data_IF_302905620121
#
_entry.id   IF_302905620121
#
_cell.length_a   1.000
_cell.length_b   1.000
_cell.length_c   1.000
_cell.angle_alpha   90.00
_cell.angle_beta   90.00
_cell.angle_gamma   90.00
#
_symmetry.space_group_name_H-M   'P 1'
#
loop_
_entity.id
_entity.type
_entity.pdbx_description
1 polymer ?
#
# COMPACT_ATOMS: atom_id res chain seq x y z
N UNK A 1 22.59 -35.44 -33.12
CA UNK A 1 21.68 -34.81 -33.13
C UNK A 1 21.16 -34.71 -31.95
N UNK A 2 21.59 -33.59 -31.42
CA UNK A 2 21.20 -33.11 -30.21
C UNK A 2 19.93 -32.86 -29.89
N UNK A 3 19.42 -33.68 -28.50
CA UNK A 3 18.29 -33.47 -27.78
C UNK A 3 18.05 -32.40 -27.32
N UNK A 4 16.92 -31.37 -27.43
CA UNK A 4 16.60 -30.25 -26.64
C UNK A 4 15.97 -30.49 -25.16
N UNK A 5 15.78 -29.94 -24.49
CA UNK A 5 15.65 -30.48 -23.19
C UNK A 5 14.29 -29.98 -22.86
N UNK A 6 13.34 -30.97 -22.89
CA UNK A 6 12.34 -31.26 -22.61
C UNK A 6 11.56 -30.32 -21.28
N UNK A 7 11.20 -29.14 -21.63
CA UNK A 7 10.26 -28.68 -20.41
C UNK A 7 9.49 -28.97 -19.78
N UNK A 8 9.46 -29.62 -18.73
CA UNK A 8 8.52 -30.45 -18.09
C UNK A 8 7.44 -29.74 -17.85
N UNK A 9 6.10 -29.60 -18.60
CA UNK A 9 5.22 -28.65 -17.98
C UNK A 9 4.78 -28.59 -16.74
N UNK A 10 4.99 -27.44 -16.02
CA UNK A 10 4.40 -27.05 -14.60
C UNK A 10 2.96 -27.21 -14.53
N UNK A 11 2.51 -28.14 -13.17
CA UNK A 11 1.23 -28.93 -13.17
C UNK A 11 0.67 -27.94 -12.19
N UNK A 12 -0.41 -27.01 -12.36
CA UNK A 12 -1.09 -25.88 -11.63
C UNK A 12 -1.52 -27.02 -10.32
N UNK A 13 -0.91 -26.44 -9.26
CA UNK A 13 -1.33 -27.76 -7.80
C UNK A 13 -2.91 -26.71 -7.37
N UNK A 14 -3.02 -25.74 -6.94
CA UNK A 14 -4.33 -25.11 -7.13
C UNK A 14 -5.24 -23.75 -7.69
N UNK A 15 -5.38 -23.26 -8.30
CA UNK A 15 -6.78 -22.36 -8.07
C UNK A 15 -7.58 -21.81 -7.61
N UNK A 16 -8.08 -20.73 -7.21
CA UNK A 16 -9.25 -19.53 -6.87
C UNK A 16 -10.05 -20.01 -7.46
N UNK A 17 -11.52 -20.10 -7.17
CA UNK A 17 -13.16 -20.37 -7.37
C UNK A 17 -13.46 -19.40 -8.21
N UNK A 18 -13.37 -18.33 -7.47
CA UNK A 18 -13.50 -17.29 -8.64
C UNK A 18 -12.52 -16.00 -8.41
N UNK A 19 -11.93 -15.48 -9.66
CA UNK A 19 -10.69 -14.01 -9.83
C UNK A 19 -12.02 -13.19 -10.03
N UNK A 20 -12.72 -13.20 -9.41
CA UNK A 20 -14.08 -11.81 -10.07
C UNK A 20 -14.64 -11.11 -8.19
N UNK A 21 -14.47 -10.20 -7.98
CA UNK A 21 -14.74 -9.39 -6.93
C UNK A 21 -13.89 -9.61 -6.09
N UNK A 22 -12.63 -10.07 -6.06
CA UNK A 22 -11.02 -9.38 -5.44
C UNK A 22 -11.03 -8.02 -5.25
N UNK A 23 -10.08 -7.82 -4.23
CA UNK A 23 -9.72 -5.93 -4.11
C UNK A 23 -9.18 -5.73 -5.30
N UNK A 24 -8.02 -6.37 -5.98
CA UNK A 24 -7.34 -6.73 -7.06
C UNK A 24 -8.34 -6.20 -7.92
N UNK A 25 -9.69 -6.80 -8.35
CA UNK A 25 -10.52 -7.32 -9.56
C UNK A 25 -11.45 -5.86 -9.68
N UNK A 26 -11.49 -5.18 -8.38
CA UNK A 26 -12.56 -4.26 -7.91
C UNK A 26 -11.72 -2.83 -8.18
N UNK A 27 -10.43 -3.04 -8.15
CA UNK A 27 -9.21 -1.99 -8.56
C UNK A 27 -8.80 -1.95 -10.27
N UNK A 28 -8.59 -2.72 -10.93
CA UNK A 28 -8.73 -3.33 -12.16
C UNK A 28 -10.43 -2.68 -12.85
N UNK A 29 -11.27 -3.24 -12.12
CA UNK A 29 -12.71 -2.43 -12.78
C UNK A 29 -12.65 -0.69 -13.01
N UNK A 30 -11.75 -0.39 -11.68
CA UNK A 30 -11.91 1.07 -11.37
C UNK A 30 -10.79 1.82 -12.51
N UNK A 31 -10.02 1.42 -12.49
CA UNK A 31 -9.09 1.81 -13.63
C UNK A 31 -9.52 1.75 -15.05
N UNK A 32 -10.12 0.86 -15.70
CA UNK A 32 -10.84 0.61 -16.74
C UNK A 32 -11.94 1.62 -16.95
N UNK A 33 -13.05 1.95 -16.02
CA UNK A 33 -13.68 3.45 -16.40
C UNK A 33 -12.84 4.78 -16.07
N UNK A 34 -12.18 4.56 -15.13
CA UNK A 34 -11.51 6.40 -15.15
C UNK A 34 -10.30 6.30 -16.31
N UNK A 35 -9.47 5.06 -16.80
CA UNK A 35 -8.63 6.19 -18.04
C UNK A 35 -9.40 5.73 -19.34
N UNK A 36 -10.03 4.82 -19.36
CA UNK A 36 -11.08 4.27 -20.96
C UNK A 36 -10.33 2.60 -21.00
N UNK A 37 -9.99 2.44 -20.52
CA UNK A 37 -8.95 1.27 -20.80
C UNK A 37 -9.90 -0.22 -21.17
N UNK A 38 -9.27 -1.17 -21.47
CA UNK A 38 -10.13 -2.29 -22.02
C UNK A 38 -8.93 -3.05 -21.17
N UNK A 39 -8.99 -3.17 -19.71
CA UNK A 39 -8.39 -4.33 -18.67
C UNK A 39 -9.24 -5.55 -18.91
N UNK A 40 -9.06 -6.78 -19.70
CA UNK A 40 -9.95 -7.81 -19.48
C UNK A 40 -9.71 -8.65 -17.76
N UNK A 41 -8.36 -8.68 -18.03
CA UNK A 41 -7.81 -9.91 -16.83
C UNK A 41 -6.78 -9.20 -15.98
N UNK A 42 -5.99 -10.32 -14.79
CA UNK A 42 -5.00 -9.82 -14.51
C UNK A 42 -3.60 -9.37 -14.87
N UNK A 43 -3.65 -9.84 -16.13
CA UNK A 43 -2.09 -9.63 -17.04
C UNK A 43 -2.15 -8.59 -17.51
N UNK A 44 -3.55 -7.91 -18.52
CA UNK A 44 -3.52 -6.92 -19.05
C UNK A 44 -3.58 -5.59 -18.21
N UNK A 45 -3.97 -5.51 -16.57
CA UNK A 45 -3.66 -4.71 -15.39
C UNK A 45 -1.83 -4.43 -14.99
N UNK A 46 -1.74 -6.02 -15.20
CA UNK A 46 -0.11 -6.14 -14.94
C UNK A 46 0.64 -5.20 -15.97
N UNK A 47 0.81 -5.82 -17.10
CA UNK A 47 1.02 -5.00 -18.27
C UNK A 47 0.89 -3.48 -18.51
N UNK A 48 0.08 -3.07 -18.01
CA UNK A 48 -0.39 -1.75 -18.18
C UNK A 48 0.26 -0.44 -17.20
N UNK A 49 0.16 -1.73 -16.28
CA UNK A 49 1.38 -1.16 -14.71
C UNK A 49 2.72 -1.08 -15.03
N UNK A 50 3.36 -1.83 -15.67
CA UNK A 50 4.62 -1.94 -15.93
C UNK A 50 5.02 -0.71 -16.93
N UNK A 51 4.34 -0.61 -18.31
CA UNK A 51 4.08 0.66 -19.27
C UNK A 51 4.19 2.12 -18.74
N UNK A 52 3.03 1.96 -18.03
CA UNK A 52 2.40 3.57 -17.65
C UNK A 52 2.48 3.35 -16.04
N UNK A 53 3.66 2.83 -15.47
CA UNK A 53 4.00 3.33 -14.04
C UNK A 53 3.57 4.60 -13.22
N UNK A 54 3.54 5.73 -13.94
CA UNK A 54 3.06 6.51 -13.54
C UNK A 54 2.02 7.27 -13.39
N UNK A 55 0.72 6.66 -14.50
CA UNK A 55 -0.92 6.75 -14.42
C UNK A 55 -1.17 5.58 -13.34
N UNK A 56 -0.74 4.02 -13.36
CA UNK A 56 -0.93 3.38 -12.13
C UNK A 56 -0.78 3.72 -11.02
N UNK A 57 0.54 4.41 -10.64
CA UNK A 57 0.47 5.09 -9.08
C UNK A 57 -0.18 6.21 -8.89
N UNK A 58 -0.61 6.92 -9.92
CA UNK A 58 -1.39 7.71 -10.01
C UNK A 58 -3.03 7.38 -9.67
N UNK A 59 -3.21 6.65 -10.08
CA UNK A 59 -5.00 5.71 -9.92
C UNK A 59 -5.06 4.96 -9.02
N UNK A 60 -3.54 4.22 -8.79
CA UNK A 60 -3.87 3.70 -7.13
C UNK A 60 -3.87 5.02 -6.01
N UNK A 61 -3.32 5.78 -5.79
CA UNK A 61 -3.20 6.72 -4.85
C UNK A 61 -5.00 7.23 -4.50
N UNK A 62 -5.82 7.42 -5.92
CA UNK A 62 -7.03 7.99 -5.92
C UNK A 62 -8.16 6.58 -5.05
N UNK A 63 -7.39 5.46 -5.83
CA UNK A 63 -8.23 4.21 -5.11
C UNK A 63 -8.09 3.77 -3.62
N UNK A 64 -6.94 4.30 -3.43
CA UNK A 64 -6.50 3.89 -1.98
C UNK A 64 -6.70 4.95 -0.58
N UNK A 65 -7.33 5.97 -1.50
CA UNK A 65 -7.80 7.03 -0.38
C UNK A 65 -7.17 7.78 0.77
N UNK A 66 -5.67 7.28 0.34
CA UNK A 66 -4.63 8.33 0.95
C UNK A 66 -4.79 9.38 1.60
N UNK A 67 -4.95 9.99 2.68
CA UNK A 67 -4.90 10.91 3.53
C UNK A 67 -3.88 11.81 3.09
N UNK A 68 -3.54 13.40 3.02
CA UNK A 68 -2.66 14.07 2.21
C UNK A 68 -3.07 15.63 2.96
N UNK A 69 -1.88 16.66 3.19
CA UNK A 69 -2.27 17.49 3.68
C UNK A 69 -1.33 18.44 2.17
N UNK A 70 -0.87 18.07 1.37
CA UNK A 70 -0.86 18.87 -0.03
C UNK A 70 -0.93 17.32 -0.81
N UNK A 71 -1.22 17.30 -2.11
CA UNK A 71 -1.20 16.75 -3.39
C UNK A 71 0.27 16.54 -4.48
N UNK A 72 0.36 15.76 -4.93
CA UNK A 72 1.73 15.79 -5.49
C UNK A 72 1.54 16.56 -6.71
N UNK A 73 2.57 16.86 -7.22
CA UNK A 73 2.95 17.77 -8.19
C UNK A 73 2.94 16.75 -9.41
N UNK A 74 3.62 16.19 -9.35
CA UNK A 74 4.23 14.81 -10.15
C UNK A 74 4.20 13.34 -9.19
N UNK A 75 3.80 12.64 -10.06
CA UNK A 75 4.14 10.89 -9.61
C UNK A 75 5.72 10.62 -9.64
N UNK A 76 5.62 11.02 -10.54
CA UNK A 76 7.16 9.79 -11.05
C UNK A 76 8.12 10.70 -11.98
N UNK A 77 9.03 11.51 -11.76
CA UNK A 77 10.05 11.46 -13.45
C UNK A 77 10.59 10.60 -14.04
N UNK A 78 9.68 10.15 -15.29
CA UNK A 78 9.75 8.71 -16.49
C UNK A 78 10.96 8.84 -16.95
N UNK A 79 11.62 9.89 -17.02
CA UNK A 79 13.05 10.17 -17.87
C UNK A 79 14.35 9.77 -16.82
N UNK A 80 14.05 9.90 -15.58
CA UNK A 80 15.03 9.21 -15.12
C UNK A 80 15.18 7.97 -14.54
N UNK A 81 16.76 7.26 -14.57
CA UNK A 81 16.70 5.62 -14.32
C UNK A 81 16.83 5.05 -12.92
N UNK A 82 16.53 3.88 -12.86
CA UNK A 82 16.66 3.34 -11.40
C UNK A 82 18.05 3.83 -10.76
N UNK A 83 18.86 4.42 -11.26
CA UNK A 83 20.41 4.53 -10.44
C UNK A 83 20.23 5.85 -10.30
N UNK A 84 19.33 6.62 -10.71
CA UNK A 84 19.02 7.74 -10.61
C UNK A 84 18.29 8.59 -9.09
N UNK A 85 17.79 7.55 -8.78
CA UNK A 85 16.37 7.29 -7.61
C UNK A 85 15.75 8.02 -7.57
N UNK A 86 14.51 8.73 -8.24
CA UNK A 86 13.36 9.11 -8.92
C UNK A 86 12.90 9.52 -7.72
N UNK A 87 12.42 10.91 -7.59
CA UNK A 87 11.16 10.89 -6.57
C UNK A 87 9.83 10.92 -6.89
N UNK A 88 8.87 10.15 -5.94
CA UNK A 88 8.08 9.36 -6.22
C UNK A 88 7.00 10.76 -5.34
N UNK A 89 5.72 10.79 -6.14
CA UNK A 89 4.73 11.87 -5.41
C UNK A 89 5.66 13.17 -4.93
N UNK A 90 6.34 13.52 -5.81
CA UNK A 90 7.23 15.03 -5.56
C UNK A 90 6.08 15.87 -5.25
N UNK A 91 6.37 16.68 -4.16
CA UNK A 91 5.38 17.80 -3.71
C UNK A 91 4.48 17.32 -3.04
N UNK A 92 3.95 16.01 -3.09
CA UNK A 92 2.91 15.39 -2.00
C UNK A 92 3.20 15.53 -0.53
N UNK A 93 2.14 16.06 0.59
CA UNK A 93 3.14 16.14 1.98
C UNK A 93 1.76 15.11 2.41
N UNK A 94 2.34 14.31 3.75
CA UNK A 94 1.26 13.02 4.25
C UNK A 94 2.08 12.91 5.44
N UNK A 95 1.30 12.63 6.30
CA UNK A 95 1.64 11.96 7.61
C UNK A 95 1.42 10.01 7.69
N UNK A 96 2.31 9.34 8.04
CA UNK A 96 2.05 8.03 7.82
C UNK A 96 0.97 7.32 8.77
N UNK A 97 0.96 8.01 10.34
CA UNK A 97 0.62 7.82 11.46
C UNK A 97 -0.97 8.06 11.22
N UNK A 98 -0.81 8.76 10.29
CA UNK A 98 -2.59 9.64 10.16
C UNK A 98 -3.36 8.46 9.26
N UNK A 99 -2.55 8.05 8.30
CA UNK A 99 -3.21 7.29 7.22
C UNK A 99 -3.39 6.05 8.01
N UNK A 100 -2.79 5.71 8.88
CA UNK A 100 -2.98 4.00 9.53
C UNK A 100 -3.90 4.18 10.67
N UNK A 101 -3.64 5.47 11.43
CA UNK A 101 -4.88 5.65 12.40
C UNK A 101 -5.99 6.08 12.56
N UNK A 102 -6.27 6.43 10.94
CA UNK A 102 -7.88 7.24 10.11
C UNK A 102 -9.40 6.57 10.38
N UNK A 103 -9.16 5.09 10.92
CA UNK A 103 -10.13 4.02 11.05
C UNK A 103 -11.39 4.88 11.76
N UNK A 104 -12.48 5.26 11.29
CA UNK A 104 -13.38 5.68 12.12
C UNK A 104 -14.06 4.91 13.19
N UNK A 105 -13.78 4.20 12.94
CA UNK A 105 -14.80 3.28 14.41
C UNK A 105 -13.68 3.08 15.34
N UNK A 106 -13.83 4.01 16.69
CA UNK A 106 -13.24 4.11 17.64
C UNK A 106 -12.96 2.42 17.97
N UNK A 107 -14.16 1.53 18.69
CA UNK A 107 -14.61 0.47 19.58
C UNK A 107 -13.88 -0.29 18.74
N UNK A 108 -13.61 -0.70 17.06
CA UNK A 108 -12.70 -1.31 16.49
C UNK A 108 -11.56 -1.87 16.83
N UNK A 109 -11.31 -3.35 17.23
CA UNK A 109 -10.09 -3.83 17.37
C UNK A 109 -8.89 -3.21 16.71
N UNK A 110 -7.67 -2.95 16.94
CA UNK A 110 -6.97 -2.13 16.07
C UNK A 110 -5.27 -3.31 16.33
N UNK A 111 -4.99 -3.53 17.08
CA UNK A 111 -4.27 -4.48 17.56
C UNK A 111 -4.61 -5.73 18.52
N UNK A 112 -4.00 -6.90 17.96
CA UNK A 112 -3.92 -8.35 18.86
C UNK A 112 -2.49 -8.11 19.52
N UNK A 113 -2.67 -8.26 20.72
CA UNK A 113 -1.20 -8.91 20.76
C UNK A 113 -1.00 -10.30 21.96
N UNK A 114 -0.64 -11.18 21.77
CA UNK A 114 0.03 -12.41 22.17
C UNK A 114 1.08 -11.76 23.29
N UNK A 115 1.29 -12.97 24.22
CA UNK A 115 2.64 -13.04 24.79
C UNK A 115 2.44 -14.64 25.26
N UNK A 116 3.87 -14.79 25.37
CA UNK A 116 4.27 -16.33 25.63
C UNK A 116 3.59 -16.37 27.29
N UNK A 117 3.74 -17.82 27.36
CA UNK A 117 2.92 -18.33 28.21
C UNK A 117 1.73 -17.87 29.21
N UNK A 118 1.06 -16.89 28.02
CA UNK A 118 -0.60 -16.48 28.27
C UNK A 118 -1.33 -16.45 27.29
N UNK A 119 -2.71 -17.22 27.94
CA UNK A 119 -3.27 -17.68 27.06
C UNK A 119 -4.28 -16.36 26.70
N UNK A 120 -4.47 -15.25 27.26
CA UNK A 120 -5.15 -13.39 27.05
C UNK A 120 -4.45 -13.49 26.02
N UNK A 121 -5.20 -13.08 24.99
CA UNK A 121 -5.40 -11.93 23.71
C UNK A 121 -5.28 -10.20 24.08
N UNK A 122 -4.11 -9.91 24.43
CA UNK A 122 -4.73 -8.61 24.52
C UNK A 122 -5.11 -7.67 23.05
N UNK A 123 -6.88 -7.01 23.12
CA UNK A 123 -6.84 -6.19 22.20
C UNK A 123 -6.84 -4.77 22.72
N UNK A 124 -6.32 -3.97 21.37
CA UNK A 124 -6.38 -2.59 21.85
C UNK A 124 -6.94 -1.85 20.45
N UNK A 125 -8.63 -0.96 21.20
CA UNK A 125 -8.81 -0.75 20.56
C UNK A 125 -7.95 0.44 19.87
N UNK A 126 -9.01 0.75 18.10
CA UNK A 126 -8.22 2.61 17.63
C UNK A 126 -8.31 3.41 18.35
N UNK A 127 -9.38 3.66 19.01
CA UNK A 127 -9.21 4.84 19.78
C UNK A 127 -7.85 4.42 21.09
N UNK A 128 -8.23 3.59 21.65
CA UNK A 128 -6.81 3.26 22.84
C UNK A 128 -5.24 3.87 21.89
N UNK A 129 -5.34 2.61 20.87
CA UNK A 129 -3.69 3.44 19.80
C UNK A 129 -3.91 4.74 19.46
N UNK A 130 -4.75 5.40 19.20
CA UNK A 130 -4.44 6.90 18.71
C UNK A 130 -4.09 7.42 20.18
N UNK A 131 -4.24 7.09 21.41
CA UNK A 131 -4.32 8.16 22.31
C UNK A 131 -2.82 7.30 23.11
N UNK A 132 -2.50 6.44 23.11
CA UNK A 132 -1.52 5.83 22.97
C UNK A 132 -0.03 6.42 22.30
N UNK A 133 -0.15 6.42 20.66
CA UNK A 133 0.80 6.98 19.81
C UNK A 133 0.55 8.63 19.95
N UNK A 134 -0.44 9.10 20.06
CA UNK A 134 -0.14 10.38 20.86
C UNK A 134 0.29 11.24 22.43
N UNK A 135 0.10 10.32 22.68
CA UNK A 135 1.33 10.38 24.28
C UNK A 135 2.48 10.09 23.86
N UNK A 136 2.93 8.99 23.05
CA UNK A 136 4.37 8.94 23.37
C UNK A 136 4.86 10.17 21.95
N UNK A 137 4.00 10.52 21.04
CA UNK A 137 4.56 11.70 20.11
C UNK A 137 4.93 12.74 21.17
N UNK A 138 3.64 13.23 21.94
CA UNK A 138 3.96 14.13 22.69
C UNK A 138 5.54 14.49 23.61
N UNK A 139 5.29 13.56 24.17
CA UNK A 139 7.01 13.27 25.01
C UNK A 139 8.32 13.09 24.41
N UNK A 140 7.85 12.77 22.94
CA UNK A 140 8.93 12.74 21.81
C UNK A 140 9.38 13.83 21.96
N UNK A 141 8.40 14.41 21.41
CA UNK A 141 8.55 16.05 20.94
C UNK A 141 9.15 17.01 22.22
N UNK A 142 8.68 16.53 23.47
CA UNK A 142 9.32 17.14 25.02
C UNK A 142 10.59 16.91 25.10
N UNK A 143 11.06 15.75 24.35
CA UNK A 143 12.54 15.53 24.69
C UNK A 143 13.75 16.35 23.53
N UNK A 144 12.90 17.00 22.70
CA UNK A 144 13.41 17.57 21.39
C UNK A 144 13.65 17.11 20.24
N UNK A 145 12.96 15.51 20.00
CA UNK A 145 13.16 15.13 18.52
C UNK A 145 12.03 15.51 17.68
N UNK A 146 12.92 16.07 16.34
CA UNK A 146 12.33 16.97 15.30
C UNK A 146 12.16 15.51 14.13
N UNK A 147 11.93 16.49 12.85
CA UNK A 147 11.32 15.76 12.06
C UNK A 147 13.20 15.65 11.50
N UNK A 148 13.32 14.82 10.69
CA UNK A 148 14.78 13.76 10.49
C UNK A 148 15.78 13.46 11.14
N UNK A 149 15.00 13.33 12.31
CA UNK A 149 16.12 12.80 13.76
C UNK A 149 15.62 10.88 13.26
N UNK A 150 16.74 10.79 14.05
CA UNK A 150 16.45 8.91 13.68
C UNK A 150 16.09 8.37 15.60
N UNK A 151 15.33 7.87 15.98
CA UNK A 151 15.10 7.60 17.30
C UNK A 151 15.20 5.64 17.34
N UNK A 152 15.70 5.16 18.04
CA UNK A 152 16.20 3.46 18.12
C UNK A 152 15.99 3.31 19.65
#
# INVERSE_FOLDING_TARGET
>A
MSREPEIMESQVMWEPDSKRNTHMDRFRAAVAGSCGLRLANYNDLYQWSVESYADFWAEFWKYSNIVCSHLYDEVVDTSKSIADVPEWFKGSRLNYAENLLKHKDNDKIALYAAKEGKEEILKVTFEELRQAVALYAAAMRKMGVKIGDRVV
#
